data_IF_559601650458
#
_entry.id   IF_559601650458
#
_cell.length_a   1.000
_cell.length_b   1.000
_cell.length_c   1.000
_cell.angle_alpha   90.00
_cell.angle_beta   90.00
_cell.angle_gamma   90.00
#
_symmetry.space_group_name_H-M   'P 1'
#
loop_
_entity.id
_entity.type
_entity.pdbx_description
1 polymer ?
#
# COMPACT_ATOMS: atom_id res chain seq x y z
N UNK A 1 14.47 -4.43 11.35
CA UNK A 1 13.16 -4.41 12.04
C UNK A 1 13.23 -3.37 13.23
N UNK A 2 12.14 -2.42 13.31
CA UNK A 2 12.17 -1.47 14.95
C UNK A 2 10.62 -1.89 15.09
N UNK A 3 10.52 -1.01 16.22
CA UNK A 3 9.34 -1.03 17.18
C UNK A 3 8.61 0.62 17.06
N UNK A 4 7.43 0.88 17.16
CA UNK A 4 6.96 1.87 16.94
C UNK A 4 5.39 1.89 17.72
N UNK A 5 5.36 3.37 18.30
CA UNK A 5 3.76 3.02 19.13
C UNK A 5 2.74 3.49 17.92
N UNK A 6 1.83 3.02 18.83
CA UNK A 6 0.36 3.38 18.05
C UNK A 6 -0.76 3.90 19.06
N UNK A 7 -1.73 4.52 18.42
CA UNK A 7 -2.32 5.52 19.12
C UNK A 7 -2.98 5.34 20.21
N UNK A 8 -3.60 3.87 20.20
CA UNK A 8 -3.44 3.17 21.53
C UNK A 8 -2.40 2.69 23.18
N UNK A 9 -1.50 3.22 22.70
CA UNK A 9 -0.36 3.54 23.47
C UNK A 9 0.22 1.94 23.51
N UNK A 10 -0.40 1.20 22.78
CA UNK A 10 0.61 -0.59 22.13
C UNK A 10 1.77 -0.32 21.39
N UNK A 11 2.27 -1.38 21.37
CA UNK A 11 3.58 -1.48 20.43
C UNK A 11 2.98 -2.12 19.41
N UNK A 12 3.53 -1.97 17.94
CA UNK A 12 4.11 -2.60 16.92
C UNK A 12 5.40 -2.49 16.22
N UNK A 13 5.54 -3.59 15.44
CA UNK A 13 7.05 -3.28 14.49
C UNK A 13 6.55 -3.39 13.26
N UNK A 14 7.92 -3.20 12.37
CA UNK A 14 8.03 -2.45 10.74
C UNK A 14 9.77 -2.76 10.54
N UNK A 15 9.21 -3.24 9.82
CA UNK A 15 10.49 -3.27 8.42
C UNK A 15 11.34 -1.42 8.13
N UNK A 16 11.54 -0.70 8.58
CA UNK A 16 12.64 0.07 8.24
C UNK A 16 13.53 -0.07 7.14
N UNK A 17 13.10 0.81 6.37
CA UNK A 17 14.74 0.51 4.69
C UNK A 17 14.56 2.43 4.98
N UNK A 18 15.93 2.86 5.52
CA UNK A 18 16.04 4.46 5.53
C UNK A 18 17.02 5.05 4.32
N UNK A 19 16.45 6.02 3.85
CA UNK A 19 16.97 6.45 2.82
C UNK A 19 17.91 7.58 2.86
N UNK A 20 17.89 8.07 4.49
CA UNK A 20 18.83 9.05 5.07
C UNK A 20 17.63 10.44 5.25
N UNK A 21 19.06 11.68 6.00
CA UNK A 21 18.16 12.61 6.75
C UNK A 21 17.46 13.38 5.31
N UNK A 22 15.95 13.96 5.80
CA UNK A 22 15.46 14.62 4.74
C UNK A 22 14.86 14.13 3.83
N UNK A 23 14.93 12.85 3.37
CA UNK A 23 13.75 12.25 2.73
C UNK A 23 12.21 11.84 2.57
N UNK A 24 11.78 11.43 2.06
CA UNK A 24 9.96 11.59 2.74
C UNK A 24 9.86 10.44 3.10
N UNK A 25 9.05 10.51 3.93
CA UNK A 25 8.56 8.94 3.93
C UNK A 25 7.36 8.27 3.16
N UNK A 26 7.26 6.52 3.19
CA UNK A 26 6.33 5.89 2.66
C UNK A 26 6.13 5.25 3.55
N UNK A 27 4.84 4.90 3.60
CA UNK A 27 4.16 3.03 4.14
C UNK A 27 3.97 2.31 3.10
N UNK A 28 4.83 1.11 3.14
CA UNK A 28 4.68 0.03 2.48
C UNK A 28 3.89 -0.72 3.21
N UNK A 29 2.37 -1.19 2.46
CA UNK A 29 1.47 -2.22 3.22
C UNK A 29 1.96 -3.67 2.81
N UNK A 30 1.64 -5.12 3.07
CA UNK A 30 2.33 -6.06 2.37
C UNK A 30 0.80 -7.12 2.17
N UNK A 31 1.28 -7.43 1.39
CA UNK A 31 0.15 -8.98 0.85
C UNK A 31 -0.55 -9.37 1.98
N UNK A 32 -1.37 -10.04 1.48
CA UNK A 32 -1.76 -11.58 2.19
C UNK A 32 -0.65 -12.47 2.59
N UNK A 33 0.48 -12.74 2.47
CA UNK A 33 1.74 -13.83 2.42
C UNK A 33 1.97 -13.13 4.22
N UNK A 34 2.08 -11.65 4.76
CA UNK A 34 2.87 -11.17 5.92
C UNK A 34 3.71 -10.34 5.06
N UNK A 35 4.76 -10.00 6.34
CA UNK A 35 5.95 -9.04 5.86
C UNK A 35 7.39 -10.13 5.96
N UNK A 36 7.05 -10.42 4.23
CA UNK A 36 8.13 -11.62 4.19
C UNK A 36 9.48 -10.92 3.37
N UNK A 37 10.46 -11.40 2.76
CA UNK A 37 11.71 -11.09 2.27
C UNK A 37 11.15 -9.86 1.12
N UNK A 38 9.71 -10.43 0.29
CA UNK A 38 9.23 -9.38 -1.07
C UNK A 38 9.24 -7.93 -0.65
N UNK A 39 8.30 -8.34 0.26
CA UNK A 39 8.11 -6.58 0.86
C UNK A 39 9.10 -5.88 1.07
N UNK A 40 10.07 -6.53 2.35
CA UNK A 40 11.62 -5.67 2.98
C UNK A 40 12.38 -5.61 1.42
N UNK A 41 12.46 -6.07 0.45
CA UNK A 41 13.35 -6.14 -0.73
C UNK A 41 12.37 -4.79 -1.55
N UNK A 42 10.83 -4.81 -1.31
CA UNK A 42 10.79 -3.71 -2.00
C UNK A 42 11.02 -2.43 -1.49
N UNK A 43 10.92 -2.82 -0.30
CA UNK A 43 10.94 -1.42 0.85
C UNK A 43 12.49 -0.25 0.50
N UNK A 44 13.57 -2.04 0.66
CA UNK A 44 15.28 -1.00 0.50
C UNK A 44 14.96 -0.62 -0.65
N UNK A 45 14.28 -1.10 -2.28
CA UNK A 45 14.23 -0.52 -3.39
C UNK A 45 13.76 0.69 -3.20
N UNK A 46 12.90 1.02 -2.26
CA UNK A 46 11.61 2.33 -2.61
C UNK A 46 13.06 3.26 -1.78
N UNK A 47 13.73 2.81 -0.42
CA UNK A 47 14.74 3.42 -0.48
C UNK A 47 15.98 4.34 -0.98
N UNK A 48 16.36 3.31 -1.91
CA UNK A 48 17.43 3.12 -2.87
C UNK A 48 17.02 4.22 -4.04
N UNK A 49 15.45 4.68 -3.99
CA UNK A 49 14.88 5.45 -4.86
C UNK A 49 14.97 7.07 -4.51
N UNK A 50 15.38 7.20 -2.79
CA UNK A 50 15.12 8.05 -1.84
C UNK A 50 14.21 8.56 -0.83
N UNK A 51 13.17 7.01 -0.82
CA UNK A 51 11.92 7.49 -0.22
C UNK A 51 11.99 6.54 1.40
N UNK A 52 12.42 6.94 2.04
CA UNK A 52 12.49 6.37 3.64
C UNK A 52 10.73 5.35 4.09
N UNK A 53 11.27 4.43 4.12
CA UNK A 53 10.24 3.31 3.66
C UNK A 53 10.05 2.33 4.98
N UNK A 54 8.99 2.36 5.71
CA UNK A 54 8.38 1.89 6.74
C UNK A 54 7.18 0.68 6.23
N UNK A 55 7.97 -1.20 6.24
CA UNK A 55 6.71 -1.46 6.10
C UNK A 55 5.90 -2.21 7.33
N UNK A 56 4.89 -1.73 7.97
CA UNK A 56 4.46 -2.34 9.40
C UNK A 56 4.16 -4.24 9.49
N UNK A 57 4.27 -4.64 10.33
CA UNK A 57 3.94 -5.85 10.28
C UNK A 57 2.43 -6.42 10.86
N UNK A 58 1.52 -6.24 10.54
CA UNK A 58 0.56 -6.23 10.48
C UNK A 58 0.01 -7.99 10.52
N UNK A 59 0.68 -8.66 11.05
CA UNK A 59 0.31 -10.30 11.28
C UNK A 59 1.57 -10.68 12.35
N UNK A 60 2.00 -9.31 13.13
CA UNK A 60 2.62 -9.88 14.62
C UNK A 60 3.69 -11.02 14.14
N UNK A 61 4.25 -10.71 12.98
CA UNK A 61 5.38 -12.11 12.67
C UNK A 61 5.25 -13.21 12.33
N UNK A 62 3.76 -13.29 11.98
CA UNK A 62 3.59 -14.61 10.94
C UNK A 62 3.51 -14.35 9.58
N UNK A 63 4.09 -15.22 8.81
CA UNK A 63 4.39 -15.69 7.24
C UNK A 63 3.83 -16.99 6.98
N UNK A 64 3.50 -17.05 5.66
CA UNK A 64 3.09 -18.00 5.12
C UNK A 64 3.02 -17.91 3.16
N UNK A 65 3.32 -18.81 3.19
CA UNK A 65 3.30 -19.17 1.82
C UNK A 65 2.09 -20.41 1.12
N UNK A 66 1.49 -20.39 2.06
CA UNK A 66 -0.09 -21.42 1.74
C UNK A 66 -1.16 -20.56 1.83
N UNK A 67 -1.71 -20.99 0.93
CA UNK A 67 -2.95 -19.53 0.19
C UNK A 67 -3.99 -19.59 1.63
N UNK A 68 -4.65 -21.23 1.88
CA UNK A 68 -5.43 -20.92 2.60
C UNK A 68 -5.00 -20.80 4.34
N UNK A 69 -3.82 -20.70 4.56
CA UNK A 69 -3.15 -20.19 5.23
C UNK A 69 -3.33 -18.60 5.51
N UNK A 70 -2.72 -17.74 4.21
CA UNK A 70 -3.20 -16.73 4.05
C UNK A 70 -4.15 -16.41 3.75
N UNK A 71 -4.96 -16.58 3.05
CA UNK A 71 -7.16 -16.66 3.66
C UNK A 71 -7.35 -16.13 4.61
N UNK A 72 -6.40 -17.28 6.12
CA UNK A 72 -6.94 -17.33 7.18
C UNK A 72 -6.47 -16.20 8.05
N UNK A 73 -5.89 -15.71 7.62
CA UNK A 73 -4.78 -14.72 8.26
C UNK A 73 -5.15 -13.29 7.55
N UNK A 74 -5.50 -13.14 6.74
CA UNK A 74 -6.29 -11.97 5.67
C UNK A 74 -8.00 -11.91 6.66
N UNK A 75 -8.35 -13.07 6.32
CA UNK A 75 -9.76 -12.99 6.88
C UNK A 75 -9.59 -12.39 8.75
N UNK A 76 -9.00 -13.30 9.53
CA UNK A 76 -8.70 -12.74 10.95
C UNK A 76 -8.27 -11.48 11.25
N UNK A 77 -7.54 -10.88 9.90
CA UNK A 77 -7.47 -9.07 10.74
C UNK A 77 -8.16 -8.40 10.63
N UNK A 78 -8.34 -7.60 11.72
CA UNK A 78 -9.29 -6.46 12.22
C UNK A 78 -8.87 -5.38 10.93
N UNK A 79 -8.96 -5.06 9.75
CA UNK A 79 -8.85 -3.73 8.84
C UNK A 79 -8.62 -2.44 9.44
N UNK A 80 -10.18 -2.49 10.66
CA UNK A 80 -10.25 -1.10 11.44
C UNK A 80 -8.91 -1.01 12.19
N UNK A 81 -8.66 -1.90 12.97
CA UNK A 81 -7.70 -1.91 13.97
C UNK A 81 -6.09 -1.34 13.05
N UNK A 82 -5.95 -2.56 12.06
CA UNK A 82 -4.77 -1.88 11.20
C UNK A 82 -4.73 -0.59 10.90
N UNK A 83 -5.77 -0.41 10.14
CA UNK A 83 -5.97 0.88 9.65
C UNK A 83 -5.37 2.21 10.85
N UNK A 84 -6.51 1.90 11.73
CA UNK A 84 -6.61 3.23 12.64
C UNK A 84 -5.27 3.05 14.18
N UNK A 85 -4.57 2.10 13.97
CA UNK A 85 -3.74 1.94 14.67
C UNK A 85 -2.64 1.71 14.22
N UNK A 86 -2.53 0.16 13.13
CA UNK A 86 -0.72 0.28 13.30
C UNK A 86 -0.22 1.44 11.99
N UNK A 87 -1.68 1.25 10.75
CA UNK A 87 -1.35 2.45 9.76
C UNK A 87 -0.95 3.73 10.36
N UNK A 88 -1.83 4.36 11.51
CA UNK A 88 -1.63 5.77 11.73
C UNK A 88 -0.19 5.98 13.49
N UNK A 89 -0.09 4.57 13.36
CA UNK A 89 1.11 4.47 14.23
C UNK A 89 2.90 4.67 13.28
N UNK A 90 2.39 4.30 12.15
CA UNK A 90 3.76 4.41 11.05
C UNK A 90 3.25 5.73 10.21
N UNK A 91 1.97 6.47 10.47
CA UNK A 91 2.27 7.91 9.54
C UNK A 91 2.99 8.25 10.82
N UNK A 92 2.71 8.69 12.03
CA UNK A 92 3.41 9.66 13.29
C UNK A 92 4.77 8.91 13.21
N UNK A 93 5.00 7.68 13.72
CA UNK A 93 6.85 7.68 13.09
C UNK A 93 7.16 8.13 12.24
N UNK A 94 7.11 8.52 10.97
CA UNK A 94 7.56 8.13 9.74
C UNK A 94 7.34 10.25 9.84
N UNK A 95 6.22 10.41 10.46
CA UNK A 95 6.11 12.15 10.05
C UNK A 95 6.85 13.13 11.29
N UNK A 96 7.70 12.81 11.73
CA UNK A 96 8.63 12.97 13.15
C UNK A 96 10.24 13.01 12.27
N UNK A 97 9.82 13.04 11.33
CA UNK A 97 10.87 13.12 10.40
C UNK A 97 11.14 14.74 10.01
N UNK A 98 9.55 15.26 10.19
CA UNK A 98 9.32 16.23 9.21
C UNK A 98 9.52 16.50 7.49
N UNK A 99 9.06 15.33 6.90
CA UNK A 99 9.06 15.16 5.76
C UNK A 99 7.66 14.60 5.35
N UNK A 100 6.63 15.00 4.07
CA UNK A 100 5.88 14.71 3.58
C UNK A 100 5.98 12.70 3.98
N UNK A 101 4.84 11.85 4.04
CA UNK A 101 4.36 10.58 4.09
C UNK A 101 3.13 10.59 3.15
N UNK A 102 3.87 9.14 2.37
CA UNK A 102 2.86 9.02 1.25
C UNK A 102 2.44 7.39 1.82
N UNK A 103 1.60 6.68 1.21
CA UNK A 103 1.50 5.35 0.94
C UNK A 103 1.47 4.17 0.21
N UNK A 104 1.58 3.32 0.00
CA UNK A 104 1.65 2.52 -1.10
C UNK A 104 1.43 0.69 -0.62
N UNK A 105 0.71 -0.02 -1.07
CA UNK A 105 0.26 -1.64 -0.93
C UNK A 105 -0.18 -2.38 -2.24
N UNK A 106 -0.01 -3.26 -1.97
CA UNK A 106 0.00 -4.82 -2.73
C UNK A 106 -1.34 -5.44 -2.36
N UNK A 107 -2.11 -6.09 -3.30
CA UNK A 107 -3.25 -6.85 -2.97
C UNK A 107 -4.34 -6.36 -1.63
N UNK A 108 -3.81 -7.28 -0.44
CA UNK A 108 -4.91 -6.98 0.61
C UNK A 108 -4.12 -5.38 1.09
N UNK A 109 -2.79 -4.88 0.87
CA UNK A 109 -2.35 -3.54 1.50
C UNK A 109 -2.74 -2.78 0.20
N UNK A 110 -3.43 -3.16 -1.28
CA UNK A 110 -3.45 -2.19 -1.91
C UNK A 110 -5.41 -1.42 -1.24
N UNK A 111 -6.10 -2.34 -0.89
CA UNK A 111 -6.94 -2.74 -0.38
C UNK A 111 -6.65 -1.44 1.50
N UNK A 112 -5.98 -1.37 2.31
CA UNK A 112 -5.97 -0.74 3.12
C UNK A 112 -4.83 0.38 3.25
N UNK A 113 -4.30 0.51 1.40
CA UNK A 113 -3.84 1.79 1.30
C UNK A 113 -4.98 2.52 0.49
N UNK A 114 -6.05 2.04 0.13
CA UNK A 114 -7.38 2.76 0.03
C UNK A 114 -8.13 3.09 1.16
N UNK A 115 -7.82 2.63 2.24
CA UNK A 115 -8.55 2.89 3.72
C UNK A 115 -7.83 3.50 4.51
N UNK A 116 -6.37 3.79 3.95
CA UNK A 116 -5.42 4.77 4.49
C UNK A 116 -5.70 6.16 4.25
N UNK A 117 -6.19 6.45 2.54
CA UNK A 117 -6.33 7.35 1.77
C UNK A 117 -7.81 8.03 2.36
N UNK A 118 -8.52 7.13 2.76
CA UNK A 118 -9.84 7.98 3.29
C UNK A 118 -9.59 8.31 4.90
N UNK A 119 -9.06 7.66 5.57
CA UNK A 119 -9.45 7.61 6.79
C UNK A 119 -8.05 8.50 7.89
N UNK A 120 -7.47 8.33 7.26
CA UNK A 120 -5.73 9.23 7.89
C UNK A 120 -5.72 9.89 7.46
N UNK A 121 -5.35 11.32 8.62
CA UNK A 121 -4.64 12.27 8.54
C UNK A 121 -3.14 12.55 8.31
N UNK A 122 -2.35 13.18 7.53
CA UNK A 122 -0.92 13.49 7.18
C UNK A 122 -0.23 12.23 6.56
N UNK A 123 -1.33 11.98 5.50
CA UNK A 123 -0.79 11.40 3.82
C UNK A 123 -1.07 11.93 2.61
N UNK A 124 0.16 12.36 2.37
CA UNK A 124 0.23 13.51 1.16
C UNK A 124 -0.24 12.78 0.08
N UNK A 125 0.21 11.67 -0.12
CA UNK A 125 -0.05 10.73 -1.73
C UNK A 125 -0.33 9.46 -1.72
N UNK A 126 -1.29 8.39 -1.92
CA UNK A 126 -1.38 7.19 -1.76
C UNK A 126 -1.27 6.88 -3.52
N UNK A 127 -0.27 5.39 -3.51
CA UNK A 127 -0.35 4.72 -4.87
C UNK A 127 -0.88 3.18 -4.34
N UNK A 128 -1.98 2.69 -5.31
CA UNK A 128 -2.70 1.51 -5.09
C UNK A 128 -2.29 0.41 -6.02
N UNK A 129 -1.81 -0.73 -5.73
CA UNK A 129 -1.77 -2.08 -6.11
C UNK A 129 -2.79 -2.95 -5.61
N UNK A 130 -3.82 -3.43 -7.25
CA UNK A 130 -4.68 -4.08 -7.43
C UNK A 130 -5.77 -4.77 -6.37
N UNK A 131 -5.75 -3.77 -4.88
CA UNK A 131 -6.86 -4.32 -4.40
C UNK A 131 -7.99 -2.46 -3.90
N UNK A 132 -9.32 -2.97 -3.51
CA UNK A 132 -10.35 -2.00 -2.98
C UNK A 132 -10.70 -2.90 -2.20
N UNK A 133 -10.87 -2.09 -0.76
CA UNK A 133 -12.19 -2.69 0.40
C UNK A 133 -13.48 -2.58 -0.33
N UNK A 134 -14.12 -2.88 0.63
CA UNK A 134 -15.81 -2.51 0.40
C UNK A 134 -15.92 -1.14 1.06
N UNK A 135 -16.72 -0.81 0.23
CA UNK A 135 -17.14 0.65 -0.13
C UNK A 135 -18.01 1.27 1.47
N UNK A 136 -18.46 0.59 2.07
CA UNK A 136 -18.95 0.88 3.32
C UNK A 136 -17.68 0.68 4.18
N UNK A 137 -16.47 0.22 3.98
CA UNK A 137 -15.36 0.72 4.70
C UNK A 137 -14.36 1.94 4.65
N UNK A 138 -14.94 1.91 3.17
CA UNK A 138 -13.57 3.28 2.91
C UNK A 138 -14.50 3.44 1.38
N UNK A 139 -15.11 4.85 1.40
CA UNK A 139 -15.85 5.53 0.19
C UNK A 139 -14.39 5.92 -0.73
N UNK A 140 -14.30 5.44 -1.61
CA UNK A 140 -12.94 5.71 -2.30
C UNK A 140 -13.81 7.67 -2.61
N UNK A 141 -14.56 8.13 -3.09
CA UNK A 141 -15.40 9.16 -3.38
C UNK A 141 -14.66 10.36 -1.95
N UNK A 142 -14.60 9.71 -1.01
CA UNK A 142 -13.55 10.59 0.28
C UNK A 142 -12.16 10.57 0.55
N UNK A 143 -12.05 10.28 -0.56
CA UNK A 143 -10.17 10.34 -0.53
C UNK A 143 -9.86 12.07 -1.43
N UNK A 144 -9.06 12.70 -0.63
CA UNK A 144 -9.17 14.24 -0.66
C UNK A 144 -7.34 14.42 -1.23
N UNK A 145 -6.24 13.33 -0.97
CA UNK A 145 -5.11 13.33 -1.65
C UNK A 145 -4.58 12.98 -2.91
N UNK A 146 -3.93 13.72 -3.77
CA UNK A 146 -3.31 12.61 -4.90
C UNK A 146 -3.54 11.37 -4.78
N UNK A 147 -3.93 10.45 -5.46
CA UNK A 147 -3.72 8.85 -5.88
C UNK A 147 -3.69 8.39 -7.46
N UNK A 148 -2.48 7.53 -7.16
CA UNK A 148 -2.51 6.66 -8.66
C UNK A 148 -2.86 4.99 -7.83
N UNK A 149 -3.64 4.51 -8.84
CA UNK A 149 -3.70 2.99 -9.10
C UNK A 149 -3.24 2.18 -10.46
N UNK A 150 -2.73 0.67 -10.23
CA UNK A 150 -2.21 0.01 -10.85
C UNK A 150 -3.15 -1.53 -10.68
N UNK A 151 -4.43 -1.51 -11.92
CA UNK A 151 -5.03 -2.68 -11.58
C UNK A 151 -4.46 -3.96 -13.22
N UNK A 152 -4.89 -4.86 -12.64
CA UNK A 152 -4.55 -5.83 -14.01
C UNK A 152 -5.77 -6.04 -14.70
N UNK A 153 -5.94 -6.67 -15.78
CA UNK A 153 -7.19 -6.39 -16.56
C UNK A 153 -7.81 -8.00 -16.69
N UNK A 154 -7.31 -9.03 -15.92
CA UNK A 154 -7.11 -10.36 -15.87
C UNK A 154 -7.89 -10.66 -14.78
N UNK A 155 -7.83 -9.66 -13.65
CA UNK A 155 -8.14 -9.30 -11.92
C UNK A 155 -9.58 -10.52 -11.85
N UNK A 156 -9.20 -11.51 -11.03
CA UNK A 156 -10.96 -11.86 -10.66
C UNK A 156 -11.19 -11.38 -9.26
N UNK A 157 -10.33 -11.11 -8.59
CA UNK A 157 -10.45 -10.70 -7.18
C UNK A 157 -10.54 -9.09 -7.35
N UNK A 158 -9.98 -8.28 -7.67
CA UNK A 158 -9.91 -6.82 -7.81
C UNK A 158 -10.28 -6.44 -9.45
N UNK A 159 -11.21 -6.85 -9.77
CA UNK A 159 -11.93 -6.86 -10.88
C UNK A 159 -12.23 -5.68 -11.52
N UNK A 160 -11.73 -5.55 -13.34
CA UNK A 160 -11.95 -4.04 -13.71
C UNK A 160 -12.84 -3.49 -13.65
N UNK A 161 -14.10 -4.22 -13.34
CA UNK A 161 -15.40 -3.28 -12.86
C UNK A 161 -15.24 -2.36 -11.59
N UNK A 162 -14.63 -2.96 -10.85
CA UNK A 162 -14.43 -2.54 -9.34
C UNK A 162 -13.25 -1.14 -9.21
N UNK A 163 -12.14 -1.23 -10.24
CA UNK A 163 -11.37 -0.03 -10.53
C UNK A 163 -12.06 1.04 -11.13
N UNK A 164 -13.35 1.04 -12.04
CA UNK A 164 -13.69 1.56 -12.84
C UNK A 164 -14.66 2.05 -11.90
N UNK A 165 -15.49 1.38 -11.34
CA UNK A 165 -15.66 2.04 -10.07
C UNK A 165 -15.77 3.57 -8.92
N UNK A 166 -14.37 2.59 -8.44
CA UNK A 166 -12.83 3.80 -7.80
C UNK A 166 -12.94 5.14 -8.28
N UNK A 167 -12.92 4.73 -9.86
CA UNK A 167 -12.37 6.13 -10.70
C UNK A 167 -13.51 7.04 -10.78
N UNK A 168 -14.56 6.47 -11.10
CA UNK A 168 -15.94 6.72 -11.28
C UNK A 168 -15.94 7.76 -10.14
N UNK A 169 -16.36 7.05 -8.72
CA UNK A 169 -16.55 7.87 -7.54
C UNK A 169 -15.53 8.80 -7.26
N UNK A 170 -14.13 8.63 -7.56
CA UNK A 170 -13.26 9.90 -7.17
C UNK A 170 -13.40 10.84 -8.35
N UNK A 171 -13.74 10.46 -9.43
CA UNK A 171 -13.99 11.82 -10.90
C UNK A 171 -14.86 12.46 -10.46
N UNK A 172 -16.22 11.67 -9.83
CA UNK A 172 -17.78 12.81 -9.28
C UNK A 172 -17.04 13.32 -8.40
N UNK A 173 -16.33 13.06 -7.29
CA UNK A 173 -16.24 13.99 -6.00
C UNK A 173 -14.97 15.21 -6.48
N UNK A 174 -14.43 15.14 -7.51
CA UNK A 174 -13.70 16.10 -7.89
C UNK A 174 -11.87 16.06 -7.89
N UNK A 175 -11.71 14.35 -7.03
CA UNK A 175 -10.53 13.95 -6.87
C UNK A 175 -10.15 13.07 -8.31
N UNK A 176 -10.00 12.99 -9.77
CA UNK A 176 -9.38 12.33 -10.65
C UNK A 176 -8.22 11.70 -10.19
N UNK A 177 -8.24 10.23 -9.84
CA UNK A 177 -6.88 9.84 -9.94
C UNK A 177 -6.32 9.49 -11.00
N UNK A 178 -4.65 9.28 -10.83
CA UNK A 178 -3.91 8.57 -12.34
C UNK A 178 -4.47 6.88 -11.96
N UNK A 179 -4.80 6.06 -13.25
CA UNK A 179 -5.24 4.57 -13.14
C UNK A 179 -4.89 4.21 -14.29
N UNK A 180 -3.26 3.18 -14.17
CA UNK A 180 -3.42 2.17 -15.26
C UNK A 180 -3.64 0.70 -15.20
N UNK A 181 -4.25 0.40 -16.27
CA UNK A 181 -4.65 -1.11 -16.92
C UNK A 181 -3.95 -1.74 -16.92
N UNK A 182 -3.00 -2.76 -16.82
CA UNK A 182 -2.22 -3.95 -17.55
C UNK A 182 -2.55 -5.15 -17.58
N UNK A 183 -2.66 -5.62 -18.74
CA UNK A 183 -2.88 -6.77 -19.40
C UNK A 183 -2.00 -8.05 -18.78
N UNK A 184 -2.66 -8.18 -17.83
CA UNK A 184 -1.77 -8.91 -16.35
C UNK A 184 -3.01 -9.75 -15.15
N UNK A 185 -2.44 -10.47 -14.77
CA UNK A 185 -3.53 -11.45 -13.58
C UNK A 185 -2.97 -10.53 -12.28
N UNK A 186 -3.78 -10.72 -11.41
CA UNK A 186 -3.29 -10.57 -10.07
C UNK A 186 -2.51 -10.98 -9.56
N UNK A 187 -1.87 -9.86 -8.92
CA UNK A 187 -0.26 -9.87 -8.15
C UNK A 187 0.63 -9.92 -9.27
N UNK A 188 0.39 -9.51 -10.46
CA UNK A 188 1.11 -9.56 -11.59
C UNK A 188 2.76 -8.65 -11.53
N UNK A 189 2.87 -7.79 -10.16
CA UNK A 189 4.22 -7.18 -9.57
C UNK A 189 4.57 -7.84 -8.77
N UNK A 190 4.38 -8.84 -7.78
CA UNK A 190 5.42 -10.33 -7.15
C UNK A 190 6.08 -11.21 -8.04
N UNK A 191 7.70 -10.57 -8.17
CA UNK A 191 8.13 -11.60 -8.46
C UNK A 191 9.11 -13.25 -8.13
N UNK A 192 8.56 -13.15 -6.38
CA UNK A 192 8.42 -14.22 -5.91
C UNK A 192 6.93 -15.26 -6.44
N UNK A 193 6.15 -14.76 -7.26
CA UNK A 193 5.05 -15.32 -7.66
C UNK A 193 5.30 -15.91 -9.65
N UNK A 194 5.97 -16.53 -9.80
CA UNK A 194 6.95 -16.51 -11.48
C UNK A 194 5.36 -16.46 -12.01
N UNK A 195 4.06 -17.83 -11.48
CA UNK A 195 3.13 -18.05 -12.18
C UNK A 195 2.26 -16.42 -12.94
N UNK A 196 2.03 -15.76 -12.10
CA UNK A 196 1.47 -14.34 -12.37
C UNK A 196 2.42 -13.12 -12.59
N UNK A 197 3.41 -13.46 -12.38
CA UNK A 197 4.33 -12.50 -12.54
C UNK A 197 4.78 -11.74 -13.94
N UNK A 198 4.44 -10.44 -14.32
CA UNK A 198 4.70 -9.80 -15.52
C UNK A 198 5.67 -8.66 -15.13
N UNK A 199 6.93 -9.10 -15.97
CA UNK A 199 8.60 -8.10 -15.76
C UNK A 199 7.80 -6.88 -16.35
N UNK A 200 7.65 -6.98 -17.46
CA UNK A 200 6.91 -5.40 -18.01
C UNK A 200 6.06 -4.34 -17.18
N UNK A 201 5.30 -5.43 -16.88
CA UNK A 201 3.79 -4.72 -16.52
C UNK A 201 4.47 -4.13 -15.19
N UNK A 202 5.44 -4.72 -14.30
CA UNK A 202 6.33 -4.47 -12.86
C UNK A 202 6.80 -3.25 -13.42
N UNK A 203 7.73 -3.52 -14.28
CA UNK A 203 8.68 -2.19 -14.00
C UNK A 203 8.22 -1.21 -14.38
N UNK A 204 7.00 -1.53 -15.78
CA UNK A 204 6.32 0.17 -16.09
C UNK A 204 5.48 0.68 -14.40
N UNK A 205 4.41 0.17 -13.94
CA UNK A 205 3.80 0.21 -12.74
C UNK A 205 5.09 0.64 -11.56
N UNK A 206 6.07 0.03 -11.72
CA UNK A 206 7.25 0.66 -10.94
C UNK A 206 7.62 2.07 -11.18
N UNK A 207 8.59 2.37 -12.34
CA UNK A 207 8.27 3.61 -12.51
C UNK A 207 7.33 4.51 -12.37
N UNK A 208 6.23 4.36 -12.46
CA UNK A 208 5.17 5.48 -12.56
C UNK A 208 5.27 5.84 -10.85
N UNK A 209 4.78 4.81 -9.95
CA UNK A 209 4.69 4.93 -8.44
C UNK A 209 6.07 5.94 -7.91
N UNK A 210 6.85 5.58 -8.80
CA UNK A 210 8.03 6.47 -7.94
C UNK A 210 8.49 7.38 -8.27
N UNK A 211 7.83 7.68 -9.35
CA UNK A 211 7.71 8.77 -10.33
C UNK A 211 6.64 10.19 -9.37
N UNK A 212 5.53 9.59 -9.19
CA UNK A 212 4.12 9.93 -8.39
C UNK A 212 4.70 10.15 -6.94
N UNK A 213 5.32 9.52 -6.99
CA UNK A 213 5.20 9.80 -5.45
C UNK A 213 6.73 10.72 -5.11
N UNK A 214 7.69 10.68 -5.45
CA UNK A 214 8.58 11.87 -6.11
C UNK A 214 8.09 12.78 -6.19
N UNK A 215 6.95 13.31 -7.28
CA UNK A 215 6.24 14.52 -7.56
C UNK A 215 5.68 14.75 -6.24
N UNK A 216 4.96 14.30 -5.27
CA UNK A 216 3.98 14.42 -4.12
C UNK A 216 4.04 14.88 -2.93
N UNK A 217 5.70 14.64 -2.83
CA UNK A 217 6.60 14.59 -1.51
C UNK A 217 7.62 15.41 -1.88
N UNK A 218 7.64 15.82 -2.74
CA UNK A 218 8.71 17.01 -2.79
C UNK A 218 8.50 18.22 -1.89
#
# INVERSE_FOLDING_TARGET
MIDFTRPDGGNTSGYLADAGAGSPGVILIQEWWGLNDHIKDLADRLAAAGLTTLAPDLYRGRLTTDADEANHLMTGLDFGDATHQDLRGAVDFLAQRGQPVGVTGFCMGGALTVAAAVHLKGISAAVCFYGIPPREFADPADIRIPFQGHFASKDDWCTPAAADTLEAAMRAAGNPPELFRYEADHAFFNERRGEVYDAACANQAWERMVAFLAKHLS
#
